data_IF_396534855058
#
_entry.id   IF_396534855058
#
_cell.length_a   1.000
_cell.length_b   1.000
_cell.length_c   1.000
_cell.angle_alpha   90.00
_cell.angle_beta   90.00
_cell.angle_gamma   90.00
#
_symmetry.space_group_name_H-M   'P 1'
#
loop_
_entity.id
_entity.type
_entity.pdbx_description
1 polymer ?
#
# COMPACT_ATOMS: atom_id res chain seq x y z
N UNK A 1 10.04 -11.58 -6.78
CA UNK A 1 11.00 -10.21 -7.05
C UNK A 1 10.60 -9.63 -4.88
N UNK A 2 11.06 -8.81 -4.59
CA UNK A 2 11.32 -8.47 -3.21
C UNK A 2 9.58 -7.87 -2.83
N UNK A 3 9.29 -7.18 -3.98
CA UNK A 3 7.95 -6.40 -3.45
C UNK A 3 7.27 -6.81 -4.98
N UNK A 4 5.64 -6.62 -4.50
CA UNK A 4 4.97 -6.55 -5.91
C UNK A 4 3.64 -5.25 -5.61
N UNK A 5 3.34 -5.21 -7.33
CA UNK A 5 2.10 -4.51 -7.54
C UNK A 5 1.04 -5.64 -7.21
N UNK A 6 0.27 -5.24 -6.59
CA UNK A 6 -0.96 -6.40 -6.06
C UNK A 6 -2.10 -5.12 -6.51
N UNK A 7 -2.96 -6.18 -7.34
CA UNK A 7 -4.05 -5.86 -8.00
C UNK A 7 -5.55 -5.62 -6.91
N UNK A 8 -6.12 -4.44 -6.68
CA UNK A 8 -7.54 -4.67 -5.33
C UNK A 8 -8.42 -5.33 -5.64
N UNK A 9 -9.05 -5.56 -7.21
CA UNK A 9 -9.39 -6.73 -7.57
C UNK A 9 -9.36 -8.21 -6.91
N UNK A 10 -10.20 -8.77 -6.30
CA UNK A 10 -9.71 -10.45 -5.36
C UNK A 10 -10.64 -11.06 -6.87
N UNK A 11 -10.00 -12.12 -7.36
CA UNK A 11 -10.16 -12.60 -7.99
C UNK A 11 -11.14 -14.41 -7.12
N UNK A 12 -12.40 -13.73 -7.09
CA UNK A 12 -13.39 -14.77 -6.54
C UNK A 12 -13.48 -16.22 -7.60
N UNK A 13 -12.96 -17.41 -7.28
CA UNK A 13 -12.96 -18.62 -8.53
C UNK A 13 -13.00 -19.96 -7.15
N UNK A 14 -14.12 -21.02 -8.12
CA UNK A 14 -14.19 -21.95 -7.85
C UNK A 14 -12.77 -23.42 -7.12
N UNK A 15 -12.28 -22.82 -7.96
CA UNK A 15 -10.86 -23.75 -7.77
C UNK A 15 -9.59 -22.88 -8.52
N UNK A 16 -8.62 -23.05 -8.01
CA UNK A 16 -7.38 -22.09 -8.32
C UNK A 16 -6.54 -22.16 -9.69
N UNK A 17 -6.81 -21.07 -11.05
CA UNK A 17 -6.08 -21.78 -11.73
C UNK A 17 -5.30 -22.29 -11.96
N UNK A 18 -5.20 -22.91 -12.70
CA UNK A 18 -3.50 -23.53 -13.27
C UNK A 18 -2.30 -22.68 -13.82
N UNK A 19 -1.15 -22.38 -13.00
CA UNK A 19 -0.61 -21.10 -13.60
C UNK A 19 0.64 -22.15 -14.08
N UNK A 20 0.87 -21.61 -15.30
CA UNK A 20 2.26 -22.35 -16.02
C UNK A 20 3.34 -21.52 -15.54
N UNK A 21 4.27 -21.52 -14.31
CA UNK A 21 5.16 -21.10 -14.52
C UNK A 21 5.58 -20.39 -12.77
N UNK A 22 5.09 -20.03 -12.44
CA UNK A 22 4.83 -19.90 -11.13
C UNK A 22 3.42 -20.28 -9.87
N UNK A 23 4.66 -21.06 -8.83
CA UNK A 23 3.32 -21.35 -7.95
C UNK A 23 2.97 -20.20 -7.05
N UNK A 24 1.61 -20.70 -6.97
CA UNK A 24 0.61 -19.94 -5.69
C UNK A 24 0.80 -20.41 -4.87
N UNK A 25 1.12 -19.05 -3.75
CA UNK A 25 1.01 -19.00 -1.97
C UNK A 25 -0.02 -19.08 -1.45
N UNK A 26 -0.34 -20.35 -0.82
CA UNK A 26 -1.81 -20.59 -0.32
C UNK A 26 -1.98 -20.64 0.66
N UNK A 27 -2.90 -20.16 1.60
CA UNK A 27 -3.06 -20.22 3.23
C UNK A 27 -4.73 -20.33 3.18
N UNK A 28 -5.02 -21.14 4.16
CA UNK A 28 -6.75 -21.59 4.44
C UNK A 28 -6.97 -20.94 5.49
N UNK A 29 -8.30 -20.02 5.64
CA UNK A 29 -8.85 -19.34 6.84
C UNK A 29 -9.96 -20.02 7.59
N UNK A 30 -11.09 -19.47 8.10
CA UNK A 30 -12.21 -19.82 8.53
C UNK A 30 -13.01 -18.45 8.71
N UNK A 31 -13.98 -18.06 8.19
CA UNK A 31 -15.00 -16.61 8.72
C UNK A 31 -15.74 -16.97 9.92
N UNK A 32 -16.26 -15.68 10.38
CA UNK A 32 -17.44 -15.96 11.48
C UNK A 32 -18.57 -16.69 11.25
N UNK A 33 -18.41 -16.82 9.93
CA UNK A 33 -20.22 -17.39 9.32
C UNK A 33 -19.41 -19.01 9.83
N UNK A 34 -19.00 -19.49 9.54
CA UNK A 34 -18.30 -21.15 9.91
C UNK A 34 -18.46 -21.85 8.20
N UNK A 35 -17.59 -20.79 7.26
CA UNK A 35 -17.06 -21.23 6.12
C UNK A 35 -15.61 -21.32 6.58
N UNK A 36 -15.02 -22.33 5.76
CA UNK A 36 -13.88 -22.35 5.53
C UNK A 36 -13.56 -21.76 4.12
N UNK A 37 -12.66 -21.09 3.99
CA UNK A 37 -12.14 -20.04 3.08
C UNK A 37 -10.31 -20.59 2.39
N UNK A 38 -9.92 -20.56 1.28
CA UNK A 38 -8.48 -20.53 0.56
C UNK A 38 -7.94 -19.05 -0.22
N UNK A 39 -7.41 -18.59 0.02
CA UNK A 39 -6.40 -17.76 -0.61
C UNK A 39 -5.66 -18.14 -1.55
N UNK A 40 -5.02 -17.33 -2.41
CA UNK A 40 -3.89 -17.65 -3.10
C UNK A 40 -3.67 -16.50 -3.89
N UNK A 41 -1.78 -16.25 -3.74
CA UNK A 41 -1.28 -15.44 -4.38
C UNK A 41 -0.38 -15.86 -5.92
N UNK A 42 -0.70 -14.67 -6.61
CA UNK A 42 -0.26 -14.78 -7.74
C UNK A 42 1.36 -13.82 -7.85
N UNK A 43 2.42 -14.24 -8.08
CA UNK A 43 3.54 -12.86 -7.44
C UNK A 43 3.86 -12.97 -8.48
N UNK A 44 3.86 -11.51 -9.48
CA UNK A 44 5.12 -11.28 -10.51
C UNK A 44 5.91 -10.08 -10.34
N UNK A 45 6.42 -10.18 -10.78
CA UNK A 45 7.79 -9.12 -10.66
C UNK A 45 7.02 -7.46 -11.43
N UNK A 46 7.00 -7.00 -10.72
CA UNK A 46 6.69 -5.05 -11.36
C UNK A 46 7.72 -4.99 -12.39
N UNK A 47 7.06 -4.57 -13.43
CA UNK A 47 5.42 -4.01 -14.26
C UNK A 47 4.48 -5.01 -13.99
N UNK A 48 4.88 -6.50 -13.92
CA UNK A 48 3.67 -7.62 -13.90
C UNK A 48 2.69 -7.25 -12.56
N UNK A 49 1.58 -7.50 -12.85
CA UNK A 49 0.59 -7.22 -11.77
C UNK A 49 0.26 -8.50 -11.05
N UNK A 50 0.29 -8.08 -9.39
CA UNK A 50 0.08 -9.43 -9.09
C UNK A 50 -0.78 -9.60 -8.14
N UNK A 51 -1.52 -10.69 -8.41
CA UNK A 51 -3.13 -10.81 -7.77
C UNK A 51 -3.17 -11.61 -6.63
N UNK A 52 -4.67 -11.79 -6.17
CA UNK A 52 -5.12 -12.53 -5.13
C UNK A 52 -6.46 -13.27 -5.59
N UNK A 53 -6.44 -14.40 -4.89
CA UNK A 53 -7.18 -15.87 -5.66
C UNK A 53 -8.19 -15.93 -4.27
N UNK A 54 -9.43 -16.03 -4.28
CA UNK A 54 -10.24 -15.92 -3.08
C UNK A 54 -11.42 -17.30 -3.76
N UNK A 55 -10.87 -18.84 -2.75
CA UNK A 55 -11.93 -19.78 -2.65
C UNK A 55 -12.71 -19.36 -2.14
N UNK A 56 -13.99 -19.03 -2.04
CA UNK A 56 -15.11 -19.22 -0.37
C UNK A 56 -15.95 -20.28 -0.86
N UNK A 57 -16.15 -21.42 -0.59
CA UNK A 57 -17.66 -21.56 -1.17
C UNK A 57 -18.95 -21.65 -0.68
N UNK A 58 -18.77 -21.57 0.77
CA UNK A 58 -19.94 -20.96 1.71
C UNK A 58 -20.03 -18.99 1.41
N UNK A 59 -19.11 -18.21 0.52
CA UNK A 59 -19.33 -16.99 0.29
C UNK A 59 -20.25 -16.60 -0.58
N UNK A 60 -20.59 -14.83 -0.92
CA UNK A 60 -21.86 -14.91 -1.99
C UNK A 60 -21.31 -14.87 -3.51
N UNK A 61 -21.76 -15.57 -4.16
CA UNK A 61 -21.95 -15.37 -5.75
C UNK A 61 -21.46 -14.37 -6.68
N UNK A 62 -21.81 -13.01 -6.09
CA UNK A 62 -21.80 -11.68 -6.79
C UNK A 62 -20.93 -11.08 -5.90
N UNK A 63 -20.14 -10.19 -6.97
CA UNK A 63 -18.78 -9.85 -6.40
C UNK A 63 -18.54 -9.02 -5.68
N UNK A 64 -17.09 -8.48 -5.19
CA UNK A 64 -16.33 -7.91 -4.20
C UNK A 64 -17.23 -7.79 -2.29
N UNK A 65 -17.09 -9.23 -2.26
CA UNK A 65 -16.99 -9.07 -0.24
C UNK A 65 -15.79 -9.55 0.21
N UNK A 66 -14.63 -9.38 -0.83
CA UNK A 66 -13.53 -9.44 -0.24
C UNK A 66 -12.74 -8.24 -0.63
N UNK A 67 -12.10 -7.44 0.28
CA UNK A 67 -11.50 -5.85 -0.11
C UNK A 67 -9.49 -6.30 0.51
N UNK A 68 -8.72 -6.13 -0.50
CA UNK A 68 -7.50 -5.48 0.06
C UNK A 68 -7.51 -4.41 0.65
N UNK A 69 -6.54 -3.98 1.64
CA UNK A 69 -7.12 -2.69 2.89
C UNK A 69 -5.70 -2.61 3.32
N UNK A 70 -4.80 -2.97 3.14
CA UNK A 70 -3.10 -2.10 3.33
C UNK A 70 -2.53 -3.52 3.49
N UNK A 71 -0.99 -3.20 3.46
CA UNK A 71 0.06 -4.17 2.98
C UNK A 71 0.96 -3.27 4.15
N UNK A 72 2.20 -4.07 4.87
CA UNK A 72 2.95 -3.12 5.34
C UNK A 72 4.01 -4.96 5.80
N UNK A 73 5.48 -4.80 5.35
CA UNK A 73 6.41 -5.89 5.12
C UNK A 73 5.92 -7.29 5.00
N UNK A 74 6.13 -7.81 5.86
CA UNK A 74 5.44 -9.22 5.73
C UNK A 74 4.18 -9.51 6.04
N UNK A 75 3.28 -8.76 6.31
CA UNK A 75 1.87 -8.57 6.18
C UNK A 75 0.73 -8.11 5.22
N UNK A 76 0.03 -8.64 4.64
CA UNK A 76 -1.40 -7.95 4.19
C UNK A 76 -2.71 -8.40 4.91
N UNK A 77 -3.17 -7.06 4.93
CA UNK A 77 -4.64 -6.72 5.59
C UNK A 77 -5.69 -6.92 4.84
N UNK A 78 -6.81 -7.92 4.97
CA UNK A 78 -8.04 -7.79 3.66
C UNK A 78 -9.00 -7.66 4.69
N UNK A 79 -10.47 -7.86 3.89
CA UNK A 79 -11.23 -8.32 4.86
C UNK A 79 -11.96 -8.42 3.82
N UNK A 80 -12.97 -9.62 4.63
CA UNK A 80 -14.22 -10.73 4.18
C UNK A 80 -15.71 -9.53 4.43
N UNK A 81 -16.66 -9.00 3.72
CA UNK A 81 -17.95 -9.08 3.88
C UNK A 81 -18.52 -9.44 3.39
N UNK A 82 -19.32 -10.74 4.56
CA UNK A 82 -20.12 -11.50 4.46
C UNK A 82 -22.18 -10.45 3.87
N UNK A 83 -22.66 -11.44 2.98
CA UNK A 83 -23.75 -11.11 2.52
C UNK A 83 -24.81 -10.53 3.75
N UNK A 84 -25.39 -9.30 3.52
CA UNK A 84 -25.48 -8.96 4.42
C UNK A 84 -26.92 -9.30 5.04
N UNK A 85 -27.35 -9.37 6.28
CA UNK A 85 -28.42 -10.20 6.89
C UNK A 85 -29.48 -8.65 6.43
N UNK A 86 -30.65 -8.10 6.54
CA UNK A 86 -31.42 -7.44 6.14
C UNK A 86 -32.18 -7.94 7.33
N UNK A 87 -32.05 -7.26 8.09
CA UNK A 87 -33.21 -6.99 9.70
C UNK A 87 -33.90 -6.25 9.71
N UNK A 88 -35.00 -6.63 9.51
CA UNK A 88 -36.23 -5.44 8.77
C UNK A 88 -36.55 -4.60 9.78
N UNK A 89 -35.83 -4.71 11.26
CA UNK A 89 -35.92 -3.87 12.66
C UNK A 89 -34.85 -3.05 13.21
N UNK A 90 -33.38 -2.87 12.50
CA UNK A 90 -32.32 -2.54 12.74
C UNK A 90 -32.27 -0.94 11.58
N UNK A 91 -32.29 -0.06 12.52
CA UNK A 91 -32.47 1.62 11.97
C UNK A 91 -30.63 1.64 10.61
N UNK A 92 -29.92 0.82 10.46
CA UNK A 92 -28.87 0.54 10.29
C UNK A 92 -28.08 -1.20 9.87
N UNK A 93 -27.63 -1.62 8.50
CA UNK A 93 -27.38 -2.62 7.92
C UNK A 93 -26.26 -3.14 8.63
N UNK A 94 -25.96 -3.98 9.52
CA UNK A 94 -25.10 -4.88 10.24
C UNK A 94 -24.13 -5.15 9.14
N UNK A 95 -23.62 -4.55 9.04
CA UNK A 95 -22.53 -5.43 7.81
C UNK A 95 -21.38 -6.16 8.59
N UNK A 96 -21.36 -7.20 8.90
CA UNK A 96 -19.96 -8.01 9.77
C UNK A 96 -18.91 -8.06 9.10
N UNK A 97 -17.95 -7.43 9.45
CA UNK A 97 -16.70 -7.41 8.48
C UNK A 97 -15.91 -8.22 9.66
N UNK A 98 -14.96 -9.13 8.84
CA UNK A 98 -14.30 -9.94 9.27
C UNK A 98 -12.69 -9.51 8.52
N UNK A 99 -11.89 -8.74 9.71
CA UNK A 99 -10.67 -8.27 8.90
C UNK A 99 -9.43 -9.32 9.39
N UNK A 100 -8.57 -9.63 8.38
CA UNK A 100 -7.56 -11.19 8.56
C UNK A 100 -6.07 -10.26 8.02
N UNK A 101 -5.19 -10.77 8.86
CA UNK A 101 -3.84 -10.66 8.30
C UNK A 101 -3.50 -12.09 7.82
N UNK A 102 -2.75 -12.02 6.40
CA UNK A 102 -2.06 -12.89 6.21
C UNK A 102 -0.59 -12.34 6.06
N UNK A 103 -0.13 -13.04 6.51
CA UNK A 103 1.83 -13.28 7.08
C UNK A 103 2.35 -14.24 6.74
N UNK A 104 3.71 -13.69 6.07
CA UNK A 104 4.67 -14.73 5.73
C UNK A 104 5.42 -15.51 7.00
N UNK A 105 4.85 -16.55 7.46
CA UNK A 105 5.71 -17.62 8.57
C UNK A 105 7.00 -18.48 8.08
N UNK A 106 7.94 -18.11 9.07
CA UNK A 106 9.17 -18.73 8.69
C UNK A 106 9.41 -19.60 9.90
N UNK A 107 9.29 -20.58 9.27
CA UNK A 107 9.82 -22.09 9.73
C UNK A 107 10.68 -22.72 9.35
N UNK A 108 11.70 -23.54 9.75
CA UNK A 108 13.12 -24.38 9.50
C UNK A 108 12.59 -24.74 8.05
N UNK A 109 11.65 -25.59 8.14
CA UNK A 109 11.79 -26.53 6.99
C UNK A 109 10.72 -26.08 5.85
N UNK A 110 10.02 -24.94 6.23
CA UNK A 110 8.91 -24.64 4.96
C UNK A 110 8.32 -23.30 5.64
N UNK A 111 8.54 -22.24 4.27
CA UNK A 111 8.11 -21.05 4.37
C UNK A 111 6.32 -21.09 4.10
N UNK A 112 5.26 -20.72 4.67
CA UNK A 112 3.78 -20.69 4.30
C UNK A 112 3.44 -19.30 4.84
N UNK A 113 2.59 -19.78 3.99
CA UNK A 113 1.32 -18.00 4.57
C UNK A 113 0.50 -19.01 5.87
N UNK A 114 0.65 -17.82 6.65
CA UNK A 114 -0.88 -17.86 7.92
C UNK A 114 -1.62 -16.73 7.98
N UNK A 115 -2.75 -17.27 8.36
CA UNK A 115 -4.40 -16.17 7.83
C UNK A 115 -4.22 -16.36 9.53
N UNK A 116 -4.67 -15.15 9.81
CA UNK A 116 -5.06 -14.72 11.44
C UNK A 116 -6.27 -14.03 11.10
N UNK A 117 -7.17 -14.30 11.74
CA UNK A 117 -8.40 -13.45 12.35
C UNK A 117 -7.98 -12.27 13.08
N UNK A 118 -8.48 -11.39 13.08
CA UNK A 118 -9.23 -10.07 13.60
C UNK A 118 -9.81 -9.86 14.69
N UNK A 119 -10.07 -10.12 15.80
CA UNK A 119 -11.40 -9.91 16.59
C UNK A 119 -11.98 -8.57 16.24
N UNK A 120 -13.55 -8.35 16.35
CA UNK A 120 -14.31 -7.36 16.04
C UNK A 120 -13.89 -6.25 17.01
N UNK A 121 -13.82 -4.79 16.34
CA UNK A 121 -13.83 -4.06 17.23
C UNK A 121 -15.07 -3.70 18.09
N UNK A 122 -15.45 -3.49 19.33
CA UNK A 122 -16.28 -3.39 19.88
C UNK A 122 -16.73 -1.86 20.48
N UNK A 123 -15.29 -1.25 20.53
CA UNK A 123 -15.50 0.43 20.22
C UNK A 123 -16.23 0.84 19.81
N UNK A 124 -17.37 1.27 20.38
CA UNK A 124 -18.90 1.64 19.04
C UNK A 124 -17.97 3.35 18.30
N UNK A 125 -17.83 3.23 17.05
CA UNK A 125 -18.14 4.73 16.18
C UNK A 125 -18.70 5.56 17.10
N UNK A 126 -18.64 7.26 16.92
CA UNK A 126 -19.58 8.13 16.79
C UNK A 126 -19.56 8.86 15.64
N UNK A 127 -21.05 8.98 15.25
CA UNK A 127 -21.08 10.13 14.15
C UNK A 127 -22.05 11.08 14.57
N UNK A 128 -21.88 12.24 13.45
CA UNK A 128 -22.35 13.36 14.08
C UNK A 128 -23.73 13.20 13.33
N UNK A 129 -25.17 12.96 13.52
CA UNK A 129 -26.15 12.68 12.94
C UNK A 129 -26.73 14.28 12.47
N UNK A 130 -27.85 14.47 11.79
CA UNK A 130 -28.50 15.42 11.34
C UNK A 130 -28.88 15.96 12.87
N UNK A 131 -29.12 17.22 13.03
CA UNK A 131 -28.97 18.35 14.37
C UNK A 131 -28.14 18.12 15.11
N UNK A 132 -26.77 17.75 14.78
CA UNK A 132 -25.70 17.59 15.67
C UNK A 132 -25.76 16.87 16.67
N UNK A 133 -26.78 15.91 17.02
CA UNK A 133 -27.02 15.26 17.96
C UNK A 133 -26.21 13.79 17.12
N UNK A 134 -25.41 13.01 18.33
CA UNK A 134 -23.80 12.41 18.77
C UNK A 134 -25.00 11.15 18.37
N UNK A 135 -24.64 10.14 17.50
CA UNK A 135 -25.42 8.85 17.47
C UNK A 135 -24.00 7.47 17.45
N UNK A 136 -23.88 7.01 18.79
CA UNK A 136 -23.43 5.68 18.66
C UNK A 136 -23.41 4.69 17.79
N UNK A 137 -22.91 4.14 17.05
CA UNK A 137 -22.91 3.20 15.92
C UNK A 137 -21.97 1.99 16.21
N UNK A 138 -22.21 1.12 15.47
CA UNK A 138 -21.43 -0.08 15.43
C UNK A 138 -20.32 0.69 14.49
N UNK A 139 -18.41 0.68 14.80
CA UNK A 139 -17.83 1.14 14.10
C UNK A 139 -17.35 0.73 12.95
N UNK A 140 -17.17 0.84 11.91
CA UNK A 140 -16.95 0.61 10.50
C UNK A 140 -16.08 0.98 10.26
N UNK A 141 -15.19 0.72 9.36
CA UNK A 141 -13.36 0.69 8.71
C UNK A 141 -13.94 0.96 7.04
N UNK A 142 -15.06 1.33 6.72
CA UNK A 142 -15.12 1.61 5.80
C UNK A 142 -14.90 3.51 5.51
N UNK A 143 -15.35 4.27 6.29
CA UNK A 143 -15.42 5.55 6.30
C UNK A 143 -14.02 6.11 6.05
N UNK A 144 -13.16 5.47 7.10
CA UNK A 144 -12.01 5.65 7.83
C UNK A 144 -10.82 4.56 7.30
N UNK A 145 -9.67 4.49 6.24
CA UNK A 145 -9.79 2.80 5.81
C UNK A 145 -8.57 3.04 7.44
N UNK A 146 -9.00 1.40 8.23
CA UNK A 146 -7.81 1.06 9.30
C UNK A 146 -6.67 0.59 7.53
N UNK A 147 -5.62 0.91 8.93
CA UNK A 147 -4.38 0.36 8.09
C UNK A 147 -3.44 -0.38 8.84
N UNK A 148 -2.10 -1.29 8.67
CA UNK A 148 -1.16 -1.76 9.00
C UNK A 148 -0.39 -1.43 9.48
N UNK A 149 1.39 -1.29 10.46
CA UNK A 149 2.09 -1.45 11.01
C UNK A 149 2.71 -2.11 11.18
N UNK A 150 4.12 -2.42 10.86
CA UNK A 150 5.15 -3.19 11.38
C UNK A 150 6.05 -2.86 12.31
N UNK A 151 6.18 -3.51 13.52
CA UNK A 151 7.76 -3.23 14.94
C UNK A 151 7.92 -4.15 14.09
N UNK A 152 9.26 -4.36 13.92
CA UNK A 152 10.04 -5.16 13.40
C UNK A 152 9.08 -6.31 12.27
N UNK A 153 9.65 -8.13 12.66
CA UNK A 153 9.34 -9.39 12.34
C UNK A 153 8.06 -9.57 13.09
N UNK A 154 8.24 -9.26 14.60
CA UNK A 154 7.24 -9.94 15.41
C UNK A 154 5.71 -9.32 15.98
N UNK A 155 6.05 -7.77 15.61
CA UNK A 155 4.70 -7.02 16.45
C UNK A 155 4.49 -5.92 15.19
N UNK A 156 2.81 -5.98 14.96
CA UNK A 156 2.23 -4.95 14.50
C UNK A 156 0.79 -4.07 15.37
N UNK A 157 0.66 -2.80 14.78
CA UNK A 157 -0.46 -2.29 14.84
C UNK A 157 -1.75 -2.06 13.61
N UNK A 158 -2.75 -2.59 14.12
CA UNK A 158 -3.77 -2.01 13.45
C UNK A 158 -4.40 -0.65 13.59
N UNK A 159 -4.43 0.65 12.96
CA UNK A 159 -5.16 1.82 13.40
C UNK A 159 -6.32 2.00 12.33
N UNK A 160 -6.95 2.61 13.48
CA UNK A 160 -7.71 3.82 12.61
C UNK A 160 -8.08 4.91 13.11
N UNK A 161 -7.48 6.43 12.35
CA UNK A 161 -7.50 7.46 12.96
C UNK A 161 -9.09 8.17 12.87
N UNK A 162 -10.29 9.17 13.63
CA UNK A 162 -11.13 9.92 13.31
C UNK A 162 -10.75 10.93 13.99
N UNK A 163 -11.32 12.00 13.17
CA UNK A 163 -11.42 13.57 13.70
C UNK A 163 -12.64 13.49 14.64
N UNK A 164 -12.31 14.86 15.24
CA UNK A 164 -13.73 15.83 15.86
C UNK A 164 -13.56 17.06 16.06
N UNK A 165 -14.66 17.75 15.77
CA UNK A 165 -14.46 18.72 16.37
C UNK A 165 -14.34 18.98 17.84
N UNK A 166 -13.68 19.67 18.43
CA UNK A 166 -14.11 20.34 19.90
C UNK A 166 -15.30 20.87 19.72
N UNK A 167 -16.03 20.83 20.79
CA UNK A 167 -17.35 21.55 21.18
C UNK A 167 -16.74 22.74 21.65
N UNK A 168 -15.56 23.14 22.36
CA UNK A 168 -15.86 24.16 23.35
C UNK A 168 -14.93 25.51 22.67
N UNK A 169 -13.74 24.74 21.56
CA UNK A 169 -12.77 25.92 21.27
C UNK A 169 -13.06 25.65 19.74
N UNK A 170 -13.17 26.95 19.04
CA UNK A 170 -13.21 27.34 17.73
C UNK A 170 -11.99 27.13 16.69
N UNK A 171 -11.81 25.70 15.97
CA UNK A 171 -10.96 25.13 15.48
C UNK A 171 -9.86 24.69 15.61
N UNK A 172 -10.12 23.94 16.68
CA UNK A 172 -9.48 23.00 17.51
C UNK A 172 -10.04 21.14 17.25
N UNK A 173 -9.40 20.65 16.89
CA UNK A 173 -9.32 19.67 16.01
C UNK A 173 -8.63 18.46 16.98
N UNK A 174 -9.68 17.53 17.34
CA UNK A 174 -8.71 16.35 18.59
C UNK A 174 -9.14 15.13 17.39
N UNK A 175 -8.44 14.48 17.82
CA UNK A 175 -8.49 12.97 17.11
C UNK A 175 -8.68 11.69 18.11
N UNK A 176 -9.32 10.66 17.61
CA UNK A 176 -9.41 9.86 18.36
C UNK A 176 -8.71 8.94 17.40
N UNK A 177 -7.80 7.57 17.92
CA UNK A 177 -7.23 6.86 17.53
C UNK A 177 -7.66 5.16 18.09
N UNK A 178 -8.55 4.48 17.16
CA UNK A 178 -8.57 3.45 17.45
C UNK A 178 -7.75 2.20 16.60
N UNK A 179 -6.78 1.97 18.44
CA UNK A 179 -5.91 1.07 17.87
C UNK A 179 -5.34 -0.30 18.63
N UNK A 180 -5.14 -1.23 17.86
CA UNK A 180 -4.91 -2.98 17.98
C UNK A 180 -3.14 -2.96 17.94
N UNK A 181 -2.42 -2.95 19.22
CA UNK A 181 -1.52 -3.67 19.26
C UNK A 181 -0.76 -5.17 19.55
N UNK A 182 -0.23 -5.72 18.69
CA UNK A 182 -0.05 -6.70 19.21
C UNK A 182 1.01 -7.46 18.81
N UNK A 183 1.75 -8.96 19.26
CA UNK A 183 2.16 -9.78 18.57
C UNK A 183 1.64 -10.46 17.38
N UNK A 184 2.28 -11.11 16.45
CA UNK A 184 1.63 -12.01 15.28
C UNK A 184 1.02 -13.15 16.05
N UNK A 185 2.17 -13.57 17.01
CA UNK A 185 2.24 -14.78 17.46
C UNK A 185 1.15 -14.45 18.84
N UNK A 186 0.23 -13.72 19.38
CA UNK A 186 -0.40 -13.80 20.48
C UNK A 186 -2.07 -13.70 19.56
N UNK A 187 -2.74 -14.73 20.12
CA UNK A 187 -3.87 -15.14 20.02
C UNK A 187 -5.01 -14.12 20.35
N UNK A 188 -4.96 -13.61 21.81
CA UNK A 188 -5.72 -12.53 22.17
C UNK A 188 -5.13 -11.10 21.65
N UNK A 189 -6.22 -10.50 20.57
CA UNK A 189 -5.90 -9.34 20.17
C UNK A 189 -6.43 -8.33 20.85
N UNK A 190 -6.70 -7.22 21.06
CA UNK A 190 -7.75 -6.58 22.21
C UNK A 190 -7.65 -5.00 21.20
N UNK A 191 -8.57 -3.98 21.02
CA UNK A 191 -8.78 -2.94 20.39
C UNK A 191 -8.46 -1.72 21.63
N UNK A 192 -8.06 -0.67 21.66
CA UNK A 192 -8.30 0.21 22.06
C UNK A 192 -8.30 1.50 22.11
N UNK A 193 -8.94 2.85 22.50
CA UNK A 193 -9.08 3.71 22.12
C UNK A 193 -8.90 5.35 22.48
N UNK A 194 -8.01 5.41 22.14
CA UNK A 194 -6.82 6.87 22.64
C UNK A 194 -7.78 7.99 22.27
N UNK A 195 -8.66 9.03 22.71
CA UNK A 195 -9.57 10.29 22.56
C UNK A 195 -8.69 11.20 22.96
N UNK A 196 -9.20 12.42 22.44
CA UNK A 196 -8.81 13.70 22.51
C UNK A 196 -7.46 14.24 22.57
N UNK A 197 -6.46 13.37 21.17
CA UNK A 197 -5.37 13.22 21.23
C UNK A 197 -5.39 14.95 20.14
N UNK A 198 -4.50 16.12 20.61
CA UNK A 198 -4.43 17.50 19.98
C UNK A 198 -3.27 16.89 18.83
N UNK A 199 -3.55 17.03 17.91
CA UNK A 199 -3.20 17.19 15.73
C UNK A 199 -2.34 18.54 16.28
N UNK A 200 -0.94 18.24 16.23
CA UNK A 200 0.10 19.75 16.02
C UNK A 200 0.10 19.99 14.70
N UNK A 201 -0.30 21.33 14.54
CA UNK A 201 -0.05 21.86 13.05
C UNK A 201 -0.27 23.32 13.43
N UNK A 202 0.11 24.19 12.32
CA UNK A 202 0.38 26.13 12.66
C UNK A 202 -1.34 26.37 12.60
N UNK A 203 -1.17 27.60 13.03
CA UNK A 203 -2.41 28.75 13.22
C UNK A 203 -2.95 27.99 11.49
N UNK A 204 -2.23 28.47 10.70
CA UNK A 204 -2.65 28.55 9.25
C UNK A 204 -3.54 27.61 8.50
N UNK A 205 -2.45 25.94 9.31
CA UNK A 205 -3.59 25.04 8.13
C UNK A 205 -4.51 24.09 8.71
N UNK A 206 -5.09 25.04 10.33
CA UNK A 206 -6.53 24.47 10.63
C UNK A 206 -7.31 24.42 9.41
N UNK A 207 -7.25 24.81 8.37
CA UNK A 207 -8.38 25.55 7.60
C UNK A 207 -8.65 23.92 6.68
N UNK A 208 -7.21 23.18 7.09
CA UNK A 208 -6.89 22.23 5.57
C UNK A 208 -7.52 20.51 6.66
N UNK A 209 -7.62 21.00 7.94
CA UNK A 209 -8.41 20.20 8.90
C UNK A 209 -10.03 19.73 8.99
N UNK A 210 -10.50 21.28 8.12
CA UNK A 210 -11.91 21.44 9.53
C UNK A 210 -12.88 20.30 8.06
N UNK A 211 -12.38 19.81 7.12
CA UNK A 211 -12.79 18.86 6.18
C UNK A 211 -12.42 17.30 5.97
N UNK A 212 -11.38 17.26 6.99
CA UNK A 212 -10.65 16.02 6.51
C UNK A 212 -10.96 14.81 5.90
N UNK A 213 -10.51 14.38 5.35
CA UNK A 213 -11.06 13.00 4.68
C UNK A 213 -10.02 12.01 4.15
N UNK A 214 -10.07 10.88 4.68
CA UNK A 214 -8.38 10.14 4.54
C UNK A 214 -9.07 8.92 3.52
N UNK A 215 -8.18 9.31 2.13
CA UNK A 215 -7.92 9.11 1.07
C UNK A 215 -6.74 7.51 1.08
N UNK A 216 -5.44 7.86 1.71
CA UNK A 216 -5.05 6.50 1.86
C UNK A 216 -4.35 6.35 3.08
N UNK A 217 -3.80 5.31 3.34
CA UNK A 217 -2.73 5.09 4.95
C UNK A 217 -1.63 4.75 4.51
N UNK A 218 -0.46 5.12 4.63
CA UNK A 218 0.96 4.71 4.11
C UNK A 218 1.52 4.38 5.50
N UNK A 219 2.58 3.30 5.42
CA UNK A 219 2.81 3.01 6.44
C UNK A 219 4.53 3.58 6.68
N UNK A 220 4.98 4.95 6.97
CA UNK A 220 6.45 5.34 6.97
C UNK A 220 7.26 4.98 8.05
N UNK A 221 8.36 4.31 8.50
CA UNK A 221 8.77 4.39 9.59
C UNK A 221 8.59 3.75 10.85
N UNK A 222 8.73 4.88 11.51
CA UNK A 222 7.50 4.35 12.71
C UNK A 222 6.01 5.01 12.64
N UNK A 223 5.78 5.80 11.74
CA UNK A 223 3.86 6.67 11.61
C UNK A 223 3.64 5.54 10.57
N UNK A 224 2.40 6.07 10.96
CA UNK A 224 1.17 5.64 9.97
C UNK A 224 0.96 6.82 9.77
N UNK A 225 0.42 7.37 8.41
CA UNK A 225 0.64 8.62 7.72
C UNK A 225 -0.99 8.52 7.12
N UNK A 226 -2.22 9.16 7.94
CA UNK A 226 -3.61 9.55 7.02
C UNK A 226 -3.17 10.26 5.77
N UNK A 227 -3.55 10.25 4.96
CA UNK A 227 -3.29 11.14 3.68
C UNK A 227 -4.48 11.06 2.99
N UNK A 228 -4.87 12.94 2.84
CA UNK A 228 -5.97 13.82 2.03
C UNK A 228 -5.37 14.56 0.76
N UNK A 229 -5.59 13.70 -0.45
CA UNK A 229 -5.14 14.25 -1.64
C UNK A 229 -5.92 15.57 -1.42
N UNK A 230 -7.19 15.79 -1.23
CA UNK A 230 -7.97 16.65 -1.60
C UNK A 230 -8.02 18.36 -0.65
N UNK A 231 -7.92 17.92 1.09
CA UNK A 231 -7.29 19.05 1.52
C UNK A 231 -6.15 19.16 1.78
N UNK A 232 -4.80 18.60 1.28
CA UNK A 232 -3.57 18.57 0.69
C UNK A 232 -2.44 18.29 1.32
N UNK A 233 -3.14 17.05 2.27
CA UNK A 233 -1.63 17.15 3.67
C UNK A 233 -2.02 16.09 3.93
N UNK A 234 -0.87 15.47 4.74
CA UNK A 234 -0.41 14.22 5.46
C UNK A 234 -0.57 14.17 7.16
N UNK A 235 -1.12 13.30 7.85
CA UNK A 235 -1.34 13.34 9.13
C UNK A 235 -0.67 12.14 9.94
N UNK A 236 0.81 12.24 10.04
CA UNK A 236 1.41 11.04 10.96
C UNK A 236 1.01 10.93 12.17
N UNK A 237 0.69 9.74 12.46
CA UNK A 237 0.65 9.06 14.18
C UNK A 237 1.85 8.48 14.24
N UNK A 238 2.64 8.33 15.38
CA UNK A 238 3.27 7.18 16.02
C UNK A 238 2.48 6.14 16.96
N UNK A 239 1.77 4.93 16.20
CA UNK A 239 0.71 4.11 16.79
C UNK A 239 1.29 3.28 17.95
N UNK A 240 2.37 3.11 18.00
CA UNK A 240 3.14 2.40 18.79
C UNK A 240 4.18 2.90 20.33
N UNK A 241 3.61 4.30 20.62
CA UNK A 241 3.83 5.16 21.63
C UNK A 241 2.62 4.64 22.77
N UNK A 242 2.26 5.04 23.83
CA UNK A 242 1.05 5.24 24.97
C UNK A 242 0.53 6.65 24.97
N UNK A 243 0.78 7.72 24.52
CA UNK A 243 0.73 9.18 24.10
C UNK A 243 0.94 9.65 23.08
N UNK A 244 0.12 8.93 21.95
CA UNK A 244 1.09 9.37 20.52
C UNK A 244 1.30 10.56 19.81
N UNK A 245 2.14 10.92 19.01
CA UNK A 245 2.22 12.12 18.57
C UNK A 245 1.84 11.83 17.75
N UNK A 246 0.61 13.47 16.92
CA UNK A 246 0.27 13.46 16.06
C UNK A 246 0.70 15.14 15.03
N UNK A 247 0.87 15.01 14.25
CA UNK A 247 1.29 16.18 13.43
C UNK A 247 0.90 16.05 11.95
N UNK A 248 0.44 16.97 11.72
CA UNK A 248 0.11 17.68 10.01
C UNK A 248 1.58 18.07 9.47
N UNK A 249 1.29 17.65 8.22
CA UNK A 249 2.18 18.21 7.10
C UNK A 249 1.60 18.12 6.11
N UNK A 250 1.51 19.56 5.30
CA UNK A 250 0.67 19.89 4.01
C UNK A 250 1.60 19.65 2.90
N UNK A 251 0.96 18.84 1.51
CA UNK A 251 1.27 18.26 0.55
C UNK A 251 1.11 19.43 -0.23
N UNK A 252 2.35 19.54 -1.17
CA UNK A 252 3.02 20.45 -2.00
C UNK A 252 2.32 20.63 -3.41
N UNK A 253 0.60 20.87 -3.31
CA UNK A 253 -0.21 20.97 -4.36
C UNK A 253 0.19 21.78 -4.52
N UNK A 254 0.30 22.20 -5.96
CA UNK A 254 0.44 23.92 -6.55
C UNK A 254 -0.76 25.08 -6.56
N UNK A 255 -2.04 24.21 -6.49
CA UNK A 255 -3.36 24.61 -6.63
C UNK A 255 -4.00 23.92 -5.99
N UNK A 256 -4.31 24.52 -4.52
CA UNK A 256 -5.93 24.43 -3.55
C UNK A 256 -6.96 25.20 -4.45
N UNK A 257 -7.38 23.89 -5.20
CA UNK A 257 -8.98 24.48 -5.78
C UNK A 257 -9.86 24.57 -4.16
N UNK A 258 -9.87 25.83 -3.59
CA UNK A 258 -10.41 25.94 -2.58
C UNK A 258 -12.22 25.59 -2.66
N UNK A 259 -12.71 25.28 -3.82
CA UNK A 259 -13.97 25.37 -4.38
C UNK A 259 -14.88 23.84 -4.90
N UNK A 260 -13.78 23.07 -4.99
CA UNK A 260 -14.48 21.95 -5.69
C UNK A 260 -15.10 20.85 -4.64
N UNK A 261 -16.02 20.64 -4.84
CA UNK A 261 -16.68 19.55 -4.05
C UNK A 261 -16.48 18.47 -4.24
N UNK A 262 -16.99 17.46 -3.22
CA UNK A 262 -15.80 16.51 -2.84
C UNK A 262 -15.42 15.56 -4.20
N UNK A 263 -15.03 15.29 -4.60
CA UNK A 263 -14.62 14.83 -5.58
C UNK A 263 -13.68 13.76 -5.51
N UNK A 264 -14.46 12.36 -5.26
CA UNK A 264 -14.31 11.10 -5.22
C UNK A 264 -12.90 10.96 -6.34
N UNK A 265 -12.00 9.87 -6.29
CA UNK A 265 -11.43 9.40 -6.80
C UNK A 265 -9.69 9.96 -7.36
N UNK A 266 -9.25 11.28 -6.20
CA UNK A 266 -7.65 11.86 -6.28
C UNK A 266 -6.50 11.13 -6.24
N UNK A 267 -6.95 9.54 -5.93
CA UNK A 267 -6.17 8.51 -5.94
C UNK A 267 -5.60 8.25 -7.79
N UNK A 268 -6.07 8.92 -8.61
CA UNK A 268 -6.41 8.62 -10.08
C UNK A 268 -5.42 9.84 -10.32
N UNK A 269 -4.84 10.79 -9.33
CA UNK A 269 -3.59 11.53 -10.23
C UNK A 269 -2.95 12.12 -9.35
N UNK A 270 -2.72 11.39 -7.76
CA UNK A 270 -1.88 12.10 -6.81
C UNK A 270 -1.57 10.38 -6.41
N UNK A 271 -0.35 10.33 -5.50
CA UNK A 271 0.23 9.11 -4.67
C UNK A 271 1.27 9.60 -4.08
N UNK A 272 0.95 9.22 -2.68
CA UNK A 272 2.54 9.29 -1.63
C UNK A 272 2.42 7.37 -1.44
N UNK A 273 4.40 7.52 -1.90
CA UNK A 273 4.28 6.49 -1.66
C UNK A 273 6.07 6.07 -0.94
N UNK A 274 6.11 5.02 -0.33
CA UNK A 274 7.30 4.80 0.21
C UNK A 274 8.06 3.51 -0.81
N UNK A 275 9.23 3.96 -0.88
CA UNK A 275 10.42 3.47 -1.51
C UNK A 275 11.57 3.36 -0.60
N UNK A 276 12.61 2.60 -1.26
CA UNK A 276 13.95 2.52 -0.33
C UNK A 276 14.74 3.61 -0.89
N UNK A 277 15.66 3.96 -0.08
CA UNK A 277 16.44 5.45 -0.40
C UNK A 277 18.07 5.14 -0.62
N UNK A 278 18.84 5.89 -1.22
CA UNK A 278 20.44 6.03 -0.76
C UNK A 278 20.80 4.82 0.02
N UNK A 279 20.68 5.42 1.09
CA UNK A 279 21.14 4.56 2.56
C UNK A 279 20.31 3.14 3.23
N UNK A 280 19.77 2.89 2.43
CA UNK A 280 18.71 1.67 2.87
C UNK A 280 17.27 2.05 4.16
N UNK A 281 17.70 3.04 4.11
CA UNK A 281 16.37 4.26 5.36
C UNK A 281 15.22 3.91 3.98
N UNK A 282 14.11 4.24 4.64
CA UNK A 282 12.43 3.99 3.61
C UNK A 282 12.74 5.86 3.40
N UNK A 283 12.04 6.37 2.03
CA UNK A 283 12.35 7.51 1.60
C UNK A 283 10.44 8.00 1.47
N UNK A 284 9.99 8.90 1.86
CA UNK A 284 8.84 8.92 1.10
C UNK A 284 8.33 9.66 -0.07
N UNK A 285 8.26 9.32 -0.92
CA UNK A 285 7.62 10.36 -2.45
C UNK A 285 6.26 10.97 -2.70
N UNK A 286 5.78 12.20 -2.96
CA UNK A 286 5.00 12.22 -3.26
C UNK A 286 4.52 12.55 -4.93
N UNK A 287 3.63 11.51 -5.74
CA UNK A 287 3.59 12.32 -7.34
C UNK A 287 1.57 13.21 -7.30
N UNK A 288 2.32 14.24 -7.84
CA UNK A 288 0.97 14.50 -8.48
C UNK A 288 1.18 15.24 -9.98
N UNK A 289 0.13 14.25 -10.39
CA UNK A 289 -0.55 14.29 -12.34
C UNK A 289 -1.66 15.34 -12.02
N UNK A 290 -1.03 16.34 -12.86
CA UNK A 290 -2.49 17.95 -13.04
C UNK A 290 -2.82 18.13 -14.15
N UNK A 291 -3.64 17.83 -14.73
CA UNK A 291 -4.60 18.17 -16.20
C UNK A 291 -4.52 19.74 -15.78
N UNK A 292 -4.57 20.30 -17.23
CA UNK A 292 -4.42 21.74 -17.24
C UNK A 292 -5.81 22.11 -16.96
N UNK A 293 -7.03 21.66 -17.83
CA UNK A 293 -8.52 22.25 -16.98
C UNK A 293 -8.99 21.66 -16.24
N UNK A 294 -8.00 20.93 -14.92
CA UNK A 294 -8.37 20.47 -13.56
C UNK A 294 -9.65 19.45 -13.42
N UNK A 295 -9.64 19.18 -14.47
CA UNK A 295 -11.53 18.29 -14.83
C UNK A 295 -10.85 16.40 -14.93
N UNK A 296 -9.87 16.30 -13.78
CA UNK A 296 -9.76 14.75 -13.44
C UNK A 296 -11.17 14.19 -13.36
N UNK A 297 -12.23 14.21 -13.53
CA UNK A 297 -12.90 14.29 -13.06
C UNK A 297 -14.04 12.52 -13.15
N UNK A 298 -13.21 12.00 -14.79
CA UNK A 298 -13.50 10.77 -15.22
C UNK A 298 -12.28 9.33 -14.84
N UNK A 299 -12.03 8.92 -14.51
CA UNK A 299 -11.58 7.49 -14.41
C UNK A 299 -11.18 7.13 -15.73
N UNK A 300 -12.15 7.40 -16.75
CA UNK A 300 -12.29 6.62 -17.96
C UNK A 300 -12.38 8.01 -19.04
N UNK A 301 -12.45 9.25 -18.23
CA UNK A 301 -12.50 10.26 -19.00
C UNK A 301 -11.84 10.64 -20.10
N UNK A 302 -12.03 10.93 -21.06
CA UNK A 302 -11.29 11.67 -22.29
C UNK A 302 -10.11 13.39 -21.49
N UNK A 303 -9.29 13.00 -20.97
CA UNK A 303 -8.42 14.86 -21.39
C UNK A 303 -8.30 15.17 -22.94
N UNK A 304 -9.25 15.06 -23.23
CA UNK A 304 -8.97 15.78 -24.45
C UNK A 304 -9.02 17.29 -24.16
N UNK A 305 -7.32 17.40 -24.68
CA UNK A 305 -6.72 18.52 -25.54
C UNK A 305 -5.84 19.38 -25.13
N UNK A 306 -5.82 19.60 -23.46
CA UNK A 306 -4.87 20.53 -22.91
C UNK A 306 -3.14 20.24 -22.63
N UNK A 307 -3.58 18.58 -22.27
CA UNK A 307 -2.13 18.18 -21.56
C UNK A 307 -2.46 18.17 -20.13
N UNK A 308 -1.64 17.43 -19.98
CA UNK A 308 -1.15 17.54 -18.45
C UNK A 308 0.43 17.61 -17.69
N UNK A 309 0.83 17.88 -16.40
CA UNK A 309 1.94 17.89 -15.63
C UNK A 309 2.20 17.02 -14.80
N UNK A 310 3.45 16.06 -14.52
CA UNK A 310 3.96 15.68 -13.74
C UNK A 310 5.20 16.56 -12.80
N UNK A 311 4.24 16.34 -11.48
CA UNK A 311 5.38 17.09 -10.39
C UNK A 311 5.83 16.18 -9.55
N UNK A 312 7.08 15.59 -9.48
CA UNK A 312 7.95 14.44 -8.08
C UNK A 312 8.76 15.20 -7.01
N UNK A 313 8.23 14.50 -6.26
CA UNK A 313 8.79 15.32 -4.81
C UNK A 313 9.40 14.23 -3.74
N UNK A 314 10.27 14.55 -2.90
CA UNK A 314 11.04 13.75 -1.89
C UNK A 314 10.69 14.36 -0.25
N UNK A 315 10.51 13.55 0.13
CA UNK A 315 10.20 13.95 1.97
C UNK A 315 11.80 14.07 2.47
N UNK A 316 12.37 15.50 2.50
CA UNK A 316 13.89 15.22 3.69
C UNK A 316 12.75 15.91 4.73
N UNK A 317 13.84 15.04 5.96
CA UNK A 317 13.70 14.93 6.92
C UNK A 317 14.95 15.90 7.45
N UNK A 318 15.05 17.36 8.32
CA UNK A 318 15.51 18.29 8.44
C UNK A 318 16.64 17.48 9.63
N UNK A 319 17.61 18.01 9.78
CA UNK A 319 18.35 17.91 11.02
C UNK A 319 17.89 18.06 12.68
N UNK A 320 16.96 19.17 12.64
CA UNK A 320 15.86 19.53 13.73
C UNK A 320 14.61 18.38 13.50
N UNK A 321 14.54 17.22 12.95
CA UNK A 321 13.50 16.61 13.05
C UNK A 321 12.32 17.14 12.20
N UNK A 322 12.14 18.31 11.17
CA UNK A 322 10.99 18.95 10.65
C UNK A 322 11.20 17.79 9.61
N UNK A 323 10.14 18.18 8.95
CA UNK A 323 9.65 16.95 7.46
C UNK A 323 9.43 18.89 6.77
N UNK A 324 9.69 18.33 5.19
CA UNK A 324 9.66 19.52 4.31
C UNK A 324 9.62 18.23 3.10
N UNK A 325 8.89 18.94 1.81
CA UNK A 325 8.86 18.58 0.59
C UNK A 325 9.81 19.45 -0.22
N UNK A 326 10.62 18.61 -0.86
CA UNK A 326 11.76 19.16 -2.08
C UNK A 326 11.07 18.63 -3.36
N UNK A 327 10.94 19.46 -4.49
CA UNK A 327 10.74 19.15 -5.62
C UNK A 327 11.45 18.86 -6.27
N UNK A 328 11.69 17.64 -6.78
CA UNK A 328 13.10 16.76 -7.12
C UNK A 328 12.63 17.30 -8.76
N UNK A 329 11.40 17.10 -8.99
CA UNK A 329 11.13 16.88 -10.90
C UNK A 329 9.95 17.38 -11.20
N UNK A 330 10.10 18.03 -12.33
CA UNK A 330 8.37 18.70 -13.10
C UNK A 330 8.34 18.51 -14.84
N UNK A 331 7.68 17.92 -15.29
CA UNK A 331 7.40 17.78 -16.84
C UNK A 331 6.22 17.93 -16.79
N UNK A 332 6.35 18.42 -18.44
CA UNK A 332 4.95 18.41 -18.94
C UNK A 332 4.80 17.43 -19.81
N UNK A 333 3.40 17.12 -20.36
CA UNK A 333 3.32 16.07 -21.16
C UNK A 333 4.29 16.64 -22.71
N UNK A 334 4.10 17.56 -23.21
CA UNK A 334 4.72 17.82 -24.45
C UNK A 334 6.40 17.41 -24.57
N UNK A 335 6.89 17.93 -23.47
CA UNK A 335 8.12 17.19 -22.82
C UNK A 335 8.29 16.14 -23.30
N UNK A 336 7.40 15.42 -22.09
CA UNK A 336 7.65 13.91 -22.07
C UNK A 336 7.10 13.12 -23.26
N UNK A 337 6.44 13.51 -24.28
CA UNK A 337 6.62 13.07 -25.34
C UNK A 337 7.50 13.10 -26.80
N UNK A 338 8.15 14.57 -26.11
CA UNK A 338 8.68 14.67 -27.36
C UNK A 338 10.22 13.63 -27.26
N UNK A 339 10.43 13.99 -25.71
CA UNK A 339 11.30 12.98 -24.86
C UNK A 339 11.14 11.45 -25.49
N UNK A 340 10.31 10.76 -25.42
CA UNK A 340 9.56 9.32 -25.71
C UNK A 340 8.41 9.34 -26.71
N UNK A 341 8.86 9.53 -28.06
CA UNK A 341 8.04 9.73 -29.08
C UNK A 341 7.27 8.15 -29.28
N UNK A 342 7.97 7.36 -28.64
CA UNK A 342 7.10 6.01 -28.64
C UNK A 342 5.54 5.89 -27.25
N UNK A 343 5.63 6.72 -26.45
CA UNK A 343 4.56 6.99 -25.89
C UNK A 343 3.57 7.72 -26.25
N UNK A 344 2.21 7.01 -26.32
CA UNK A 344 1.00 7.15 -26.58
C UNK A 344 0.53 8.81 -26.06
N UNK A 345 0.05 9.31 -26.88
CA UNK A 345 -0.37 10.87 -26.34
C UNK A 345 -1.92 10.45 -25.47
N UNK A 346 -2.18 10.16 -24.48
CA UNK A 346 -2.70 9.82 -23.58
C UNK A 346 -2.19 10.13 -22.35
N UNK A 347 -3.23 10.35 -21.11
CA UNK A 347 -3.12 10.57 -19.73
C UNK A 347 -3.09 9.66 -18.87
N UNK A 348 -1.58 9.70 -18.28
CA UNK A 348 -1.20 9.26 -17.25
C UNK A 348 -2.16 9.19 -15.70
N UNK A 349 -2.32 8.14 -15.27
CA UNK A 349 -2.88 7.98 -13.98
C UNK A 349 -2.73 6.78 -13.20
N UNK A 350 -3.16 7.19 -12.11
CA UNK A 350 -3.16 6.11 -10.66
C UNK A 350 -1.53 5.64 -10.48
N UNK A 351 -0.63 6.52 -10.35
CA UNK A 351 0.64 6.91 -9.77
C UNK A 351 0.97 5.93 -8.84
N UNK A 352 1.71 4.61 -8.82
CA UNK A 352 2.20 4.09 -8.14
C UNK A 352 3.78 4.11 -8.11
N UNK A 353 4.93 5.10 -6.90
CA UNK A 353 6.00 5.12 -6.79
C UNK A 353 6.91 2.93 -6.83
N UNK A 354 7.77 2.96 -7.07
CA UNK A 354 8.21 1.86 -6.74
C UNK A 354 8.58 1.02 -5.46
N UNK A 355 9.00 0.65 -4.74
CA UNK A 355 9.35 0.09 -3.34
C UNK A 355 10.87 -0.03 -3.57
N UNK A 356 11.58 -0.06 -4.86
CA UNK A 356 12.83 -0.58 -5.19
C UNK A 356 14.05 0.50 -5.59
N UNK A 357 12.99 1.56 -6.04
CA UNK A 357 13.73 2.56 -6.45
C UNK A 357 12.89 3.73 -6.55
N UNK A 358 13.90 4.66 -5.80
CA UNK A 358 13.28 6.08 -5.76
C UNK A 358 12.96 6.89 -6.52
N UNK A 359 13.43 6.61 -8.15
CA UNK A 359 13.06 7.49 -9.38
C UNK A 359 12.28 6.66 -10.32
N UNK A 360 11.78 5.22 -10.10
CA UNK A 360 10.56 4.25 -10.52
C UNK A 360 9.15 4.97 -10.40
N UNK A 361 8.44 5.38 -11.04
CA UNK A 361 7.10 5.48 -11.16
C UNK A 361 6.62 4.67 -12.06
N UNK A 362 5.24 3.87 -12.16
CA UNK A 362 4.12 3.21 -12.30
C UNK A 362 2.74 4.11 -13.03
N UNK A 363 2.86 4.06 -14.28
CA UNK A 363 1.27 4.70 -14.17
C UNK A 363 0.39 3.98 -14.92
N UNK A 364 -1.08 4.00 -15.10
CA UNK A 364 -2.13 3.53 -15.89
C UNK A 364 -2.28 4.22 -16.94
N UNK A 365 -2.75 3.72 -17.58
CA UNK A 365 -2.65 4.30 -19.30
C UNK A 365 -3.80 4.03 -19.93
N UNK A 366 -4.54 4.83 -20.49
CA UNK A 366 -6.00 3.80 -20.68
C UNK A 366 -6.04 4.06 -22.74
N UNK A 367 -6.14 3.72 -23.18
CA UNK A 367 -6.11 4.11 -24.77
C UNK A 367 -7.78 3.63 -25.36
N UNK A 368 -8.37 4.85 -25.45
CA UNK A 368 -10.31 4.67 -25.83
C UNK A 368 -11.05 3.40 -27.03
N UNK A 369 -11.40 2.98 -26.34
CA UNK A 369 -11.79 2.01 -27.42
C UNK A 369 -13.32 2.18 -27.17
N UNK A 370 -14.55 1.31 -28.44
CA UNK A 370 -15.70 1.65 -28.35
C UNK A 370 -16.68 0.96 -27.37
N UNK A 371 -16.41 0.27 -26.50
CA UNK A 371 -16.77 -0.70 -25.39
C UNK A 371 -15.62 -1.26 -24.03
N UNK A 372 -14.72 -1.04 -24.25
CA UNK A 372 -13.64 -1.31 -22.62
C UNK A 372 -12.30 -0.83 -23.50
N UNK A 373 -11.67 0.05 -22.35
CA UNK A 373 -10.72 0.60 -23.12
C UNK A 373 -9.75 -0.41 -23.06
N UNK A 374 -8.35 0.07 -23.46
CA UNK A 374 -6.81 -0.57 -23.61
C UNK A 374 -6.49 -0.13 -22.30
N UNK A 375 -5.99 -1.05 -21.71
CA UNK A 375 -5.45 -0.25 -20.62
C UNK A 375 -3.61 -0.74 -20.26
N UNK A 376 -2.85 -0.01 -20.50
CA UNK A 376 -1.68 -0.57 -20.37
C UNK A 376 -0.89 0.58 -18.62
N UNK A 377 0.04 -0.43 -18.17
CA UNK A 377 1.29 -0.08 -17.03
C UNK A 377 2.35 0.78 -17.92
N UNK A 378 2.51 2.18 -17.81
CA UNK A 378 3.61 2.78 -18.14
C UNK A 378 4.23 2.68 -17.37
N UNK A 379 5.90 2.36 -17.35
CA UNK A 379 7.07 2.79 -16.27
C UNK A 379 7.91 3.90 -17.13
N UNK A 380 8.27 4.88 -15.80
CA UNK A 380 9.18 5.69 -15.87
C UNK A 380 10.32 5.76 -15.16
N UNK A 381 11.54 6.41 -15.76
CA UNK A 381 12.28 6.81 -14.97
C UNK A 381 11.90 8.44 -14.35
N UNK A 382 11.67 8.81 -13.17
CA UNK A 382 11.55 10.44 -12.83
C UNK A 382 12.78 11.47 -12.94
N UNK A 383 13.75 10.53 -12.68
CA UNK A 383 14.98 11.08 -12.79
C UNK A 383 15.72 11.86 -14.14
N UNK A 384 15.47 10.44 -15.25
CA UNK A 384 16.01 10.83 -16.70
C UNK A 384 14.92 11.50 -17.71
N UNK A 385 13.70 11.30 -17.28
CA UNK A 385 12.17 11.48 -18.22
C UNK A 385 11.52 10.13 -19.20
N UNK A 386 12.57 9.22 -18.97
CA UNK A 386 12.25 8.11 -19.92
C UNK A 386 11.62 7.18 -19.95
N UNK A 387 10.86 6.53 -20.69
CA UNK A 387 10.19 5.34 -20.96
C UNK A 387 10.68 4.31 -20.25
N UNK A 388 10.94 3.57 -19.65
CA UNK A 388 11.25 2.11 -19.01
C UNK A 388 10.82 0.90 -19.86
N UNK A 389 9.63 0.88 -20.05
CA UNK A 389 8.70 -0.07 -20.14
C UNK A 389 7.18 0.45 -20.39
N UNK A 390 6.10 -0.57 -21.59
CA UNK A 390 4.92 -0.66 -21.41
C UNK A 390 4.62 -1.37 -21.29
N UNK A 391 3.93 -1.83 -20.59
CA UNK A 391 3.17 -3.17 -19.89
C UNK A 391 1.85 -3.66 -20.19
N UNK A 392 0.85 -4.87 -21.22
CA UNK A 392 -0.60 -4.68 -21.46
C UNK A 392 -0.92 -5.33 -19.79
N UNK A 393 -2.57 -4.30 -19.61
CA UNK A 393 -3.12 -4.82 -18.34
C UNK A 393 -4.49 -5.34 -18.73
N UNK A 394 -5.06 -4.75 -19.42
CA UNK A 394 -6.26 -4.98 -20.07
C UNK A 394 -6.41 -5.03 -21.88
N UNK A 395 -6.67 -5.81 -22.45
CA UNK A 395 -6.93 -5.87 -23.53
C UNK A 395 -7.99 -5.33 -24.18
N UNK A 396 -8.71 -4.61 -23.60
CA UNK A 396 -10.21 -4.01 -24.40
C UNK A 396 -11.31 -5.48 -24.10
N UNK A 397 -12.01 -5.61 -25.34
CA UNK A 397 -13.61 -6.42 -25.15
C UNK A 397 -12.62 -8.03 -25.60
N UNK A 398 -11.50 -8.33 -25.87
CA UNK A 398 -11.14 -9.25 -25.93
C UNK A 398 -10.99 -10.35 -24.46
N UNK A 399 -10.95 -9.50 -23.34
CA UNK A 399 -10.72 -10.13 -21.93
C UNK A 399 -11.94 -10.17 -21.47
N UNK A 400 -13.27 -9.25 -22.10
CA UNK A 400 -14.40 -9.55 -21.52
C UNK A 400 -14.90 -11.05 -21.25
N UNK A 401 -13.97 -11.40 -22.39
CA UNK A 401 -14.61 -12.96 -22.55
C UNK A 401 -13.96 -13.86 -21.81
N UNK A 402 -12.77 -13.46 -21.52
CA UNK A 402 -11.76 -14.25 -21.03
C UNK A 402 -12.50 -14.68 -19.38
N UNK A 403 -11.45 -15.46 -19.06
CA UNK A 403 -10.96 -15.66 -17.35
C UNK A 403 -11.24 -14.85 -16.40
N UNK A 404 -10.85 -13.72 -16.94
CA UNK A 404 -10.49 -12.41 -15.93
C UNK A 404 -11.40 -11.30 -16.17
N UNK A 405 -12.34 -11.45 -17.10
CA UNK A 405 -13.94 -10.70 -17.62
C UNK A 405 -14.83 -9.52 -16.64
N UNK A 406 -14.49 -10.62 -15.33
CA UNK A 406 -15.42 -9.57 -14.07
C UNK A 406 -14.38 -8.35 -13.26
N UNK A 407 -13.39 -8.50 -13.36
CA UNK A 407 -12.10 -7.85 -13.02
C UNK A 407 -12.50 -6.62 -14.53
N UNK A 408 -12.43 -7.00 -15.99
CA UNK A 408 -12.58 -5.76 -16.66
C UNK A 408 -13.58 -5.07 -16.85
N UNK A 409 -14.84 -5.66 -16.48
CA UNK A 409 -16.17 -5.29 -16.26
C UNK A 409 -16.23 -3.86 -15.20
N UNK A 410 -15.61 -4.77 -13.53
CA UNK A 410 -15.19 -3.68 -12.80
C UNK A 410 -14.21 -2.55 -12.86
N UNK A 411 -13.16 -2.35 -13.39
CA UNK A 411 -12.42 -1.97 -14.36
C UNK A 411 -12.69 -0.80 -14.94
N UNK A 412 -13.63 -1.24 -15.99
CA UNK A 412 -14.44 -0.56 -16.90
C UNK A 412 -15.39 0.51 -16.60
N UNK A 413 -15.47 0.31 -15.20
CA UNK A 413 -16.58 1.47 -14.47
C UNK A 413 -15.69 2.12 -13.24
N UNK A 414 -14.71 1.40 -12.95
CA UNK A 414 -13.58 1.65 -11.78
C UNK A 414 -12.97 1.18 -11.63
N UNK A 415 -11.43 2.02 -12.32
CA UNK A 415 -10.45 1.87 -12.11
C UNK A 415 -9.66 2.10 -10.66
N UNK A 416 -8.70 1.00 -9.73
CA UNK A 416 -8.31 1.69 -9.00
C UNK A 416 -6.55 1.56 -9.07
N UNK A 417 -5.36 2.19 -8.16
CA UNK A 417 -4.27 1.84 -7.81
C UNK A 417 -4.06 0.70 -7.37
N UNK A 418 -3.02 0.20 -7.57
CA UNK A 418 -2.31 -0.99 -6.59
C UNK A 418 -1.79 -0.83 -5.77
N UNK A 419 -1.94 -1.65 -4.91
CA UNK A 419 -1.16 -1.91 -3.55
C UNK A 419 0.19 -2.34 -3.30
N UNK A 420 0.82 -1.80 -3.30
CA UNK A 420 2.74 -2.42 -3.27
C UNK A 420 2.46 -3.09 -1.92
N UNK A 421 3.45 -4.29 -1.88
CA UNK A 421 3.62 -4.93 -0.95
C UNK A 421 5.12 -5.48 -1.08
N UNK A 422 5.70 -5.55 0.61
CA UNK A 422 6.86 -6.44 0.34
C UNK A 422 6.59 -8.13 0.96
N UNK A 423 5.71 -8.66 0.89
CA UNK A 423 5.57 -9.86 1.42
C UNK A 423 6.19 -10.34 0.73
N UNK A 424 6.11 -10.53 -0.81
CA UNK A 424 7.04 -11.54 -1.71
C UNK A 424 8.53 -12.19 -1.22
N UNK A 425 9.19 -10.68 -0.44
CA UNK A 425 10.63 -10.49 -0.01
C UNK A 425 10.92 -11.52 0.95
N UNK A 426 9.73 -11.62 1.84
CA UNK A 426 9.61 -12.25 2.98
C UNK A 426 9.21 -13.52 3.20
N UNK A 427 9.10 -14.26 2.20
CA UNK A 427 9.27 -15.63 1.34
C UNK A 427 9.75 -16.33 0.60
N UNK A 428 10.69 -15.20 -0.02
CA UNK A 428 12.23 -15.76 -0.41
C UNK A 428 12.84 -16.70 0.59
N UNK A 429 13.16 -17.65 0.34
CA UNK A 429 14.14 -18.82 0.98
C UNK A 429 15.40 -17.84 1.01
N UNK A 430 16.42 -17.36 2.34
CA UNK A 430 17.59 -17.26 3.01
C UNK A 430 18.03 -18.60 2.58
N UNK A 431 18.74 -19.17 1.59
CA UNK A 431 19.64 -19.90 1.78
C UNK A 431 20.33 -19.47 2.19
N UNK A 432 20.41 -19.75 3.74
CA UNK A 432 21.85 -19.49 4.44
C UNK A 432 23.15 -20.32 3.78
N UNK A 433 23.96 -19.58 3.03
CA UNK A 433 25.19 -20.26 2.69
C UNK A 433 25.85 -21.19 4.27
N UNK A 434 25.82 -21.77 4.60
CA UNK A 434 26.70 -22.40 5.33
C UNK A 434 27.30 -22.69 4.50
N UNK A 435 28.92 -22.01 4.19
CA UNK A 435 29.72 -22.26 3.51
C UNK A 435 30.30 -24.09 3.95
N UNK A 436 29.72 -24.70 3.43
CA UNK A 436 30.49 -26.00 3.65
C UNK A 436 32.15 -25.63 2.14
N UNK A 437 33.11 -25.92 3.58
CA UNK A 437 34.36 -26.25 2.76
C UNK A 437 34.02 -27.00 1.96
N UNK A 438 34.43 -27.56 0.75
CA UNK A 438 34.47 -28.49 0.00
C UNK A 438 35.98 -28.83 0.40
N UNK A 439 36.33 -29.62 1.07
CA UNK A 439 37.84 -30.73 0.59
C UNK A 439 37.37 -31.44 -0.43
N UNK A 440 37.97 -31.04 -2.03
CA UNK A 440 37.99 -31.56 -2.88
C UNK A 440 39.33 -32.47 -2.87
N UNK A 441 38.59 -33.91 -2.14
CA UNK A 441 39.40 -35.04 -2.55
C UNK A 441 39.22 -35.46 -3.76
N UNK A 442 40.19 -35.56 -4.87
CA UNK A 442 41.15 -36.09 -6.03
C UNK A 442 42.00 -35.67 -6.90
N UNK A 443 42.75 -36.44 -7.23
CA UNK A 443 43.90 -36.29 -8.01
C UNK A 443 44.63 -35.13 -6.91
N UNK A 444 45.45 -35.89 -6.79
CA UNK A 444 47.47 -35.97 -7.13
C UNK A 444 47.96 -37.52 -6.46
N UNK A 445 48.15 -38.31 -7.41
CA UNK A 445 49.36 -38.86 -7.20
C UNK A 445 50.69 -39.11 -8.06
N UNK A 446 51.38 -38.24 -7.85
CA UNK A 446 52.61 -38.30 -7.94
C UNK A 446 53.67 -37.40 -7.06
N UNK A 447 54.47 -37.77 -7.33
CA UNK A 447 56.10 -37.01 -6.69
C UNK A 447 56.06 -36.62 -5.08
N UNK A 448 56.87 -37.71 -3.84
CA UNK A 448 57.86 -37.14 -3.24
C UNK A 448 58.11 -36.18 -3.46
N UNK A 449 58.26 -35.33 -2.47
CA UNK A 449 59.93 -34.53 -1.72
C UNK A 449 59.25 -34.22 -0.27
N UNK A 450 60.30 -35.02 0.50
CA UNK A 450 59.93 -34.12 2.21
C UNK A 450 60.67 -33.01 2.03
N UNK A 451 60.09 -32.28 3.34
CA UNK A 451 61.18 -31.43 4.79
C UNK A 451 60.20 -30.49 5.88
N UNK A 452 60.39 -30.82 6.52
CA UNK A 452 59.95 -30.07 7.59
C UNK A 452 60.84 -28.58 7.62
N UNK A 453 60.20 -27.71 8.01
CA UNK A 453 60.98 -26.36 9.14
C UNK A 453 59.90 -25.62 9.59
N UNK A 454 59.68 -25.42 10.76
CA UNK A 454 58.90 -24.77 11.43
C UNK A 454 60.34 -23.38 11.74
N UNK A 455 59.57 -21.74 11.22
CA UNK A 455 60.78 -20.74 11.29
C UNK A 455 59.78 -19.30 11.40
N UNK A 456 59.45 -19.48 13.17
CA UNK A 456 58.95 -18.11 13.70
C UNK A 456 59.93 -17.16 13.32
N UNK A 457 59.34 -15.88 13.59
CA UNK A 457 59.98 -14.58 13.67
C UNK A 457 59.81 -13.47 12.71
N UNK A 458 58.74 -12.68 12.42
CA UNK A 458 59.43 -11.29 12.55
C UNK A 458 59.12 -10.65 13.09
N UNK A 459 59.94 -10.08 14.21
CA UNK A 459 59.52 -9.24 15.12
C UNK A 459 60.34 -7.31 14.83
N UNK A 460 59.58 -6.67 15.37
CA UNK A 460 59.42 -5.09 15.39
C UNK A 460 59.04 -4.56 16.81
N UNK A 461 59.16 -4.63 18.19
CA UNK A 461 60.27 -4.24 19.17
C UNK A 461 60.51 -2.46 18.50
N UNK A 462 60.24 -1.78 19.28
CA UNK A 462 60.30 -1.59 21.00
C UNK A 462 59.80 0.11 21.16
N UNK A 463 59.39 -0.21 22.44
CA UNK A 463 59.67 1.93 23.07
C UNK A 463 58.52 2.56 22.51
N UNK A 464 58.20 3.16 24.06
CA UNK A 464 58.33 3.86 25.71
C UNK A 464 57.84 4.71 25.69
N UNK A 465 57.30 5.10 26.96
CA UNK A 465 57.18 4.85 28.60
C UNK A 465 56.09 5.04 29.26
#
# INVERSE_FOLDING_TARGET
PDWMMLERFVFSRESFPDSEGAPFIKADGTSSHGGSFSIAFLVLQPPGISRLYLQWPGGPKEGSQCVLVAAHRNLVLFRLTPEPLIIREAPFVDFRQDHFICGAQSSPSQRSLLLQKIPKCDIPGLLDWRDGKKVTTPRSFDLNPVSILCRGEEEFALAQLNFRRSNGEWGKIEAELCVLRSKASNRRHQWKSEKWLPVQCEGHERSDLENWRTDRVVPFNKYLGWVNYGGGGIIFCEVFKQKPDIFYLRLPILEHCLHQPPLRFQEASRVVGVTKGSMGCDELRFVDVVCQDSNIIDPLGSGDKEGFTIAYYALRITQSGGMEWDMLFFITCYELWSINPELPHELLKHPVVSMEDPNVVYFLMSERLEHVDKVSVVTLDMSTKKLLSVHPYINGKEDLLGKDGDMVRRNATFLQTFLPSELPKFLKSHQVFASQIYICALCTSCCFVCYLCEWYLFSLVDNGV
#
